data_IF_023714335604
#
_entry.id   IF_023714335604
#
_cell.length_a   1.000
_cell.length_b   1.000
_cell.length_c   1.000
_cell.angle_alpha   90.00
_cell.angle_beta   90.00
_cell.angle_gamma   90.00
#
_symmetry.space_group_name_H-M   'P 1'
#
loop_
_entity.id
_entity.type
_entity.pdbx_description
1 polymer ?
#
# COMPACT_ATOMS: atom_id res chain seq x y z
N UNK A 1 37.64 16.25 -17.16
CA UNK A 1 38.49 16.92 -17.92
C UNK A 1 39.73 16.59 -16.91
N UNK A 2 39.88 16.34 -15.68
CA UNK A 2 41.50 16.43 -14.55
C UNK A 2 41.96 14.58 -15.41
N UNK A 3 41.22 13.60 -15.31
CA UNK A 3 41.33 12.55 -15.73
C UNK A 3 42.64 12.93 -17.12
N UNK A 4 41.85 13.00 -18.13
CA UNK A 4 42.83 13.00 -19.85
C UNK A 4 44.20 14.32 -19.30
N UNK A 5 44.38 15.12 -18.54
CA UNK A 5 45.30 16.12 -18.82
C UNK A 5 46.41 14.95 -18.13
N UNK A 6 46.35 14.18 -16.48
CA UNK A 6 47.06 13.39 -16.08
C UNK A 6 47.67 11.70 -17.37
N UNK A 7 46.41 11.78 -17.79
CA UNK A 7 46.72 10.51 -19.23
C UNK A 7 47.68 11.55 -20.01
N UNK A 8 47.36 12.29 -20.18
CA UNK A 8 48.61 13.04 -21.24
C UNK A 8 50.29 13.26 -20.88
N UNK A 9 50.17 13.67 -19.13
CA UNK A 9 51.16 13.97 -18.70
C UNK A 9 51.98 12.67 -18.75
N UNK A 10 51.37 11.51 -18.08
CA UNK A 10 51.76 10.74 -17.78
C UNK A 10 52.46 10.07 -19.49
N UNK A 11 51.85 10.37 -20.41
CA UNK A 11 52.84 10.08 -22.36
C UNK A 11 53.65 10.74 -22.56
N UNK A 12 53.83 11.82 -21.75
CA UNK A 12 54.48 12.65 -22.50
C UNK A 12 55.78 12.23 -21.34
N UNK A 13 56.10 11.75 -20.46
CA UNK A 13 56.70 11.20 -19.56
C UNK A 13 57.64 9.82 -20.16
N UNK A 14 56.69 9.02 -20.85
CA UNK A 14 56.55 7.83 -21.48
C UNK A 14 58.07 8.07 -22.72
N UNK A 15 57.08 8.85 -23.40
CA UNK A 15 57.96 9.76 -24.49
C UNK A 15 59.05 10.14 -24.74
N UNK A 16 59.38 10.69 -23.40
CA UNK A 16 60.74 11.45 -22.99
C UNK A 16 61.58 10.23 -22.53
N UNK A 17 61.42 9.00 -22.60
CA UNK A 17 61.92 8.12 -21.90
C UNK A 17 62.45 8.31 -20.18
N UNK A 18 61.59 8.63 -19.23
CA UNK A 18 61.91 9.03 -17.85
C UNK A 18 60.92 8.65 -16.86
N UNK A 19 60.90 8.18 -16.07
CA UNK A 19 60.00 7.40 -14.74
C UNK A 19 59.47 8.63 -14.31
N UNK A 20 57.80 8.97 -14.89
CA UNK A 20 56.69 9.94 -14.14
C UNK A 20 56.92 10.32 -12.81
N UNK A 21 56.91 11.44 -12.01
CA UNK A 21 56.98 11.52 -10.70
C UNK A 21 55.68 10.86 -10.16
N UNK A 22 56.01 10.21 -8.51
CA UNK A 22 54.73 9.87 -7.79
C UNK A 22 53.95 10.70 -7.28
N UNK A 23 54.23 11.65 -7.39
CA UNK A 23 52.99 12.74 -7.50
C UNK A 23 51.94 13.08 -8.29
N UNK A 24 52.20 12.13 -9.72
CA UNK A 24 51.34 12.13 -10.27
C UNK A 24 50.23 10.95 -10.45
N UNK A 25 50.80 9.92 -9.72
CA UNK A 25 49.77 8.91 -9.09
C UNK A 25 49.46 8.98 -7.87
N UNK A 26 50.04 9.84 -6.75
CA UNK A 26 49.09 10.33 -5.72
C UNK A 26 47.99 10.74 -6.18
N UNK A 27 47.67 11.87 -7.02
CA UNK A 27 46.50 12.73 -7.66
C UNK A 27 45.55 11.55 -7.93
N UNK A 28 45.80 10.14 -8.50
CA UNK A 28 44.69 9.17 -8.79
C UNK A 28 44.19 8.40 -7.41
N UNK A 29 44.65 8.50 -6.21
CA UNK A 29 44.12 8.03 -5.10
C UNK A 29 42.77 9.12 -5.13
N UNK A 30 41.87 8.71 -6.08
CA UNK A 30 40.66 9.42 -5.80
C UNK A 30 40.27 9.40 -4.02
N UNK A 31 39.62 10.82 -3.88
CA UNK A 31 38.76 11.04 -3.17
C UNK A 31 37.45 9.52 -3.22
N UNK A 32 38.05 8.84 -2.80
CA UNK A 32 36.78 7.89 -2.24
C UNK A 32 35.96 8.71 -1.45
N UNK A 33 34.87 9.24 -2.76
CA UNK A 33 33.47 10.04 -2.79
C UNK A 33 32.95 8.60 -1.38
N UNK A 34 33.05 8.63 0.32
CA UNK A 34 32.36 8.32 1.14
C UNK A 34 31.02 8.82 0.45
N UNK A 35 30.29 7.98 -0.29
CA UNK A 35 28.89 8.39 -0.19
C UNK A 35 28.17 8.43 1.23
N UNK A 36 28.27 9.50 2.30
CA UNK A 36 27.42 8.94 3.13
C UNK A 36 26.33 9.09 3.29
N UNK A 37 25.73 7.85 3.28
CA UNK A 37 24.60 6.90 3.09
C UNK A 37 23.95 8.41 4.28
N UNK A 38 22.91 8.95 3.84
CA UNK A 38 22.02 9.60 4.99
C UNK A 38 21.17 8.92 5.27
N UNK A 39 21.25 9.10 6.63
CA UNK A 39 20.37 7.84 7.66
C UNK A 39 18.98 8.27 6.84
N UNK A 40 17.92 7.12 6.67
CA UNK A 40 16.68 7.68 5.78
C UNK A 40 16.06 8.31 6.73
N UNK A 41 15.90 9.15 7.58
CA UNK A 41 14.96 9.90 8.40
C UNK A 41 13.81 9.05 7.39
N UNK A 42 12.43 8.46 8.27
CA UNK A 42 11.34 8.16 8.16
C UNK A 42 10.83 9.56 8.35
N UNK A 43 9.63 9.92 7.59
CA UNK A 43 8.61 11.08 7.80
C UNK A 43 7.42 10.60 7.42
N UNK A 44 6.44 11.98 8.12
CA UNK A 44 5.28 11.81 8.26
C UNK A 44 4.44 11.84 6.77
N UNK A 45 5.47 12.44 6.05
CA UNK A 45 4.71 12.67 4.90
C UNK A 45 5.25 10.72 3.57
N UNK A 46 6.25 10.94 4.55
CA UNK A 46 6.28 9.14 4.00
C UNK A 46 5.75 8.04 4.19
N UNK A 47 4.84 8.45 5.63
CA UNK A 47 3.89 7.43 5.63
C UNK A 47 2.93 7.21 4.95
N UNK A 48 2.61 9.23 5.01
CA UNK A 48 1.08 9.53 4.04
C UNK A 48 0.88 8.41 3.21
N UNK A 49 2.73 9.12 1.86
CA UNK A 49 2.41 8.96 0.64
C UNK A 49 2.68 6.90 0.20
N UNK A 50 2.61 6.50 1.39
CA UNK A 50 2.87 4.57 1.11
C UNK A 50 0.99 4.40 1.87
N UNK A 51 0.63 4.83 2.68
CA UNK A 51 -0.48 4.87 2.98
C UNK A 51 -1.64 5.03 1.88
N UNK A 52 -1.62 6.25 1.14
CA UNK A 52 -2.60 6.23 -0.25
C UNK A 52 -2.36 5.27 -0.88
N UNK A 53 -1.03 4.59 -1.03
CA UNK A 53 -0.92 3.38 -2.36
C UNK A 53 -1.74 1.83 -1.46
N UNK A 54 -1.21 1.80 -0.62
CA UNK A 54 -1.65 0.46 0.41
C UNK A 54 -1.99 0.56 1.81
N UNK A 55 -2.86 0.34 2.13
CA UNK A 55 -3.78 0.46 3.23
C UNK A 55 -2.86 -0.64 4.26
N UNK A 56 -2.28 0.51 5.33
CA UNK A 56 -1.44 -0.49 6.46
C UNK A 56 -0.18 0.25 6.51
N UNK A 57 0.52 0.40 4.77
CA UNK A 57 2.04 0.60 4.73
C UNK A 57 2.78 1.50 5.23
N UNK A 58 2.18 2.41 5.51
CA UNK A 58 2.57 3.72 5.94
C UNK A 58 2.90 3.74 7.70
N UNK A 59 2.08 3.01 7.99
CA UNK A 59 2.18 2.50 9.33
C UNK A 59 3.16 1.10 9.67
N UNK A 60 3.72 1.05 8.41
CA UNK A 60 4.61 -0.17 8.11
C UNK A 60 6.24 0.52 8.65
N UNK A 61 6.32 0.82 7.91
CA UNK A 61 7.10 2.15 7.28
C UNK A 61 7.57 2.86 8.62
N UNK A 62 6.34 3.68 9.90
CA UNK A 62 6.45 4.26 11.02
C UNK A 62 6.81 3.10 11.82
N UNK A 63 7.08 1.83 12.05
CA UNK A 63 7.35 0.54 12.89
C UNK A 63 6.13 0.01 13.84
N UNK A 64 5.04 0.61 13.09
CA UNK A 64 3.34 0.62 13.64
C UNK A 64 2.66 -1.01 13.04
N UNK A 65 3.10 -1.76 13.34
CA UNK A 65 2.72 -3.03 12.01
C UNK A 65 1.36 -3.70 13.02
N UNK A 66 0.90 -3.45 13.90
CA UNK A 66 -0.14 -3.75 14.27
C UNK A 66 -1.26 -2.88 13.83
N UNK A 67 -1.02 -1.14 14.03
CA UNK A 67 -2.29 -0.04 13.21
C UNK A 67 -1.86 -0.92 11.72
N UNK A 68 -0.80 -1.04 11.40
CA UNK A 68 -0.85 -1.66 9.74
C UNK A 68 -1.93 -2.44 9.51
N UNK A 69 -1.44 -3.86 10.07
CA UNK A 69 -2.24 -5.33 9.94
C UNK A 69 -3.76 -4.85 10.47
N UNK A 70 -4.10 -3.80 11.14
CA UNK A 70 -5.43 -3.23 11.51
C UNK A 70 -6.27 -3.01 9.98
N UNK A 71 -5.58 -1.67 9.74
CA UNK A 71 -6.00 -1.12 8.36
C UNK A 71 -6.11 -1.78 6.84
N UNK A 72 -4.99 -2.64 7.18
CA UNK A 72 -4.83 -3.82 5.66
C UNK A 72 -6.53 -4.67 6.13
N UNK A 73 -6.31 -5.81 7.23
CA UNK A 73 -7.15 -6.35 7.56
C UNK A 73 -8.93 -5.51 7.05
N UNK A 74 -8.99 -4.65 7.93
CA UNK A 74 -10.10 -3.64 7.72
C UNK A 74 -10.47 -3.66 6.19
N UNK A 75 -9.60 -3.01 5.31
CA UNK A 75 -9.96 -3.27 4.18
C UNK A 75 -10.16 -3.88 3.16
N UNK A 76 -9.48 -5.24 3.28
CA UNK A 76 -9.74 -6.27 3.02
C UNK A 76 -10.86 -6.72 2.71
N UNK A 77 -11.55 -6.57 3.99
CA UNK A 77 -12.85 -7.47 4.62
C UNK A 77 -14.04 -6.18 3.52
N UNK A 78 -13.33 -4.73 3.77
CA UNK A 78 -14.89 -3.46 3.37
C UNK A 78 -14.63 -4.27 1.74
N UNK A 79 -13.32 -4.15 0.83
CA UNK A 79 -13.37 -4.93 -0.55
C UNK A 79 -14.35 -5.59 -1.04
N UNK A 80 -14.00 -6.83 -0.12
CA UNK A 80 -14.49 -8.68 -0.31
C UNK A 80 -15.89 -8.16 -0.05
N UNK A 81 -16.70 -7.51 0.63
CA UNK A 81 -17.89 -7.26 1.21
C UNK A 81 -18.48 -6.12 -0.01
N UNK A 82 -17.59 -5.63 -0.75
CA UNK A 82 -17.77 -4.34 -1.78
C UNK A 82 -17.88 -5.53 -3.21
N UNK A 83 -16.85 -6.37 -3.25
CA UNK A 83 -17.32 -7.84 -4.38
C UNK A 83 -18.38 -8.31 -3.84
N UNK A 84 -18.84 -8.82 -3.05
CA UNK A 84 -19.73 -9.85 -2.87
C UNK A 84 -21.37 -8.69 -2.92
N UNK A 85 -21.32 -7.48 -2.75
CA UNK A 85 -22.49 -6.70 -2.81
C UNK A 85 -22.80 -6.61 -4.68
N UNK A 86 -21.15 -6.38 -5.30
CA UNK A 86 -21.30 -6.25 -6.53
C UNK A 86 -21.66 -7.71 -7.51
N UNK A 87 -21.69 -8.87 -7.31
CA UNK A 87 -22.18 -10.19 -7.49
C UNK A 87 -23.59 -10.22 -7.74
N UNK A 88 -24.10 -9.37 -6.01
CA UNK A 88 -25.71 -9.62 -6.07
C UNK A 88 -26.16 -8.11 -7.06
N UNK A 89 -25.74 -7.35 -7.18
CA UNK A 89 -26.20 -6.23 -8.08
C UNK A 89 -26.14 -7.12 -9.49
N UNK A 90 -24.99 -7.42 -9.69
CA UNK A 90 -24.97 -8.30 -11.24
C UNK A 90 -26.04 -9.10 -11.33
N UNK A 91 -26.34 -9.85 -10.62
CA UNK A 91 -27.44 -10.96 -10.20
C UNK A 91 -28.51 -10.52 -10.76
N UNK A 92 -28.57 -8.76 -9.94
CA UNK A 92 -30.64 -8.23 -9.95
C UNK A 92 -30.30 -7.83 -11.61
N UNK A 93 -29.43 -7.33 -12.01
CA UNK A 93 -29.57 -6.66 -12.87
C UNK A 93 -29.73 -7.47 -14.55
N UNK A 94 -29.23 -8.81 -14.30
CA UNK A 94 -29.54 -9.65 -15.28
C UNK A 94 -30.94 -10.23 -15.12
N UNK A 95 -31.66 -10.32 -13.66
CA UNK A 95 -33.24 -10.08 -14.00
C UNK A 95 -33.87 -9.74 -14.40
N UNK A 96 -33.70 -8.01 -14.50
CA UNK A 96 -34.41 -6.65 -14.87
C UNK A 96 -34.00 -7.21 -16.54
N UNK A 97 -33.11 -7.87 -17.43
CA UNK A 97 -32.66 -7.29 -18.60
C UNK A 97 -33.45 -8.92 -18.92
N UNK A 98 -33.45 -10.08 -18.65
CA UNK A 98 -34.34 -10.88 -18.82
C UNK A 98 -35.74 -10.98 -18.81
N UNK A 99 -36.10 -9.95 -17.76
CA UNK A 99 -37.87 -10.28 -17.63
C UNK A 99 -38.73 -8.25 -18.19
N UNK A 100 -37.56 -7.84 -18.89
CA UNK A 100 -37.59 -6.64 -19.91
C UNK A 100 -38.13 -7.10 -21.54
N UNK A 101 -37.01 -8.34 -21.96
CA UNK A 101 -36.89 -8.72 -22.97
C UNK A 101 -38.14 -10.03 -23.03
N UNK A 102 -38.75 -10.54 -22.33
CA UNK A 102 -39.76 -12.01 -21.73
C UNK A 102 -41.15 -10.39 -22.37
N UNK A 103 -41.31 -9.33 -21.41
CA UNK A 103 -42.04 -8.52 -21.68
C UNK A 103 -42.04 -8.04 -22.85
N UNK A 104 -41.01 -7.42 -23.55
CA UNK A 104 -41.04 -7.07 -24.98
C UNK A 104 -41.76 -8.11 -25.81
N UNK A 105 -41.37 -8.97 -26.41
CA UNK A 105 -41.87 -10.40 -26.79
C UNK A 105 -43.27 -10.71 -26.85
N UNK A 106 -43.83 -10.40 -25.47
CA UNK A 106 -45.39 -11.06 -25.34
C UNK A 106 -46.18 -9.87 -26.11
N UNK A 107 -47.14 -11.17 -26.78
CA UNK A 107 -48.51 -11.07 -27.04
C UNK A 107 -49.72 -10.91 -26.57
N UNK A 108 -49.44 -12.29 -25.54
CA UNK A 108 -50.66 -12.58 -24.45
C UNK A 108 -50.95 -11.41 -23.42
N UNK A 109 -52.06 -10.70 -22.88
CA UNK A 109 -52.33 -9.30 -22.96
C UNK A 109 -52.02 -10.01 -20.93
N UNK A 110 -52.44 -11.06 -20.80
CA UNK A 110 -52.16 -11.49 -19.22
C UNK A 110 -50.75 -11.72 -19.01
N UNK A 111 -50.16 -12.70 -19.76
CA UNK A 111 -48.70 -13.17 -19.82
C UNK A 111 -48.04 -11.17 -19.67
N UNK A 112 -48.36 -10.45 -20.65
CA UNK A 112 -47.90 -9.02 -20.69
C UNK A 112 -47.85 -8.13 -19.28
N UNK A 113 -48.82 -8.26 -18.42
CA UNK A 113 -48.97 -7.65 -17.37
C UNK A 113 -47.73 -8.53 -16.22
N UNK A 114 -48.14 -9.76 -16.17
CA UNK A 114 -47.23 -10.33 -15.40
C UNK A 114 -45.83 -10.06 -15.71
N UNK A 115 -45.14 -10.22 -16.94
CA UNK A 115 -43.89 -9.79 -17.12
C UNK A 115 -43.35 -8.49 -17.06
N UNK A 116 -44.73 -7.09 -17.11
CA UNK A 116 -44.32 -6.22 -16.76
C UNK A 116 -43.92 -5.81 -15.36
N UNK A 117 -44.96 -6.45 -14.13
CA UNK A 117 -44.86 -6.55 -12.72
C UNK A 117 -43.54 -7.16 -12.37
N UNK A 118 -43.05 -7.94 -13.21
CA UNK A 118 -41.67 -8.33 -12.58
C UNK A 118 -40.83 -7.87 -13.10
N UNK A 119 -40.71 -7.21 -14.06
CA UNK A 119 -39.50 -6.26 -14.21
C UNK A 119 -39.85 -5.10 -13.41
N UNK A 120 -40.95 -4.72 -12.67
CA UNK A 120 -40.77 -3.13 -11.96
C UNK A 120 -39.96 -3.94 -10.46
N UNK A 121 -40.45 -5.12 -9.85
CA UNK A 121 -39.98 -5.78 -8.78
C UNK A 121 -38.79 -5.69 -8.89
N UNK A 122 -38.17 -6.69 -10.54
CA UNK A 122 -36.46 -7.03 -10.29
C UNK A 122 -36.03 -5.43 -10.83
N UNK A 123 -36.25 -4.10 -10.96
CA UNK A 123 -35.61 -2.95 -11.49
C UNK A 123 -35.85 -2.35 -9.59
N UNK A 124 -36.82 -3.02 -8.79
CA UNK A 124 -36.57 -2.14 -7.34
C UNK A 124 -35.84 -2.79 -6.76
N UNK A 125 -35.48 -3.90 -6.87
CA UNK A 125 -34.13 -5.60 -6.33
C UNK A 125 -32.90 -5.23 -6.89
N UNK A 126 -32.71 -4.16 -8.21
CA UNK A 126 -31.69 -4.09 -8.61
C UNK A 126 -31.25 -2.50 -7.78
N UNK A 127 -32.10 -1.82 -7.56
CA UNK A 127 -32.05 -0.27 -7.28
C UNK A 127 -31.44 -0.42 -5.74
N UNK A 128 -31.73 -1.46 -4.99
CA UNK A 128 -31.59 -1.85 -3.63
C UNK A 128 -30.04 -2.46 -3.36
N UNK A 129 -29.74 -3.18 -4.46
CA UNK A 129 -28.65 -4.07 -4.53
C UNK A 129 -27.34 -2.71 -4.62
N UNK A 130 -27.88 -1.96 -5.85
CA UNK A 130 -27.20 -0.92 -6.03
C UNK A 130 -26.29 -0.02 -5.06
N UNK A 131 -27.79 0.54 -4.35
CA UNK A 131 -27.26 1.29 -3.03
C UNK A 131 -26.56 0.50 -1.92
N UNK A 132 -26.56 -0.38 -1.96
CA UNK A 132 -25.78 -1.30 -0.96
C UNK A 132 -24.51 -1.16 -1.09
N UNK A 133 -24.11 -1.78 -2.88
CA UNK A 133 -22.69 -1.82 -3.38
C UNK A 133 -21.92 -0.52 -3.06
N UNK A 134 -22.97 0.84 -3.88
CA UNK A 134 -22.30 2.12 -3.14
C UNK A 134 -21.96 2.44 -1.34
N UNK A 135 -22.99 1.67 -0.80
CA UNK A 135 -22.53 1.97 0.70
C UNK A 135 -21.52 1.10 0.75
N UNK A 136 -21.19 0.43 0.65
CA UNK A 136 -19.72 -0.67 0.77
C UNK A 136 -18.40 0.11 0.26
N UNK A 137 -18.55 0.77 -1.24
CA UNK A 137 -17.69 1.68 -1.50
C UNK A 137 -17.30 2.71 -1.18
N UNK A 138 -18.29 3.51 -0.44
CA UNK A 138 -17.84 4.46 0.38
C UNK A 138 -17.02 4.29 1.93
N UNK A 139 -17.76 3.05 2.24
CA UNK A 139 -17.22 2.39 3.72
C UNK A 139 -15.47 2.44 3.21
N UNK A 140 -15.23 1.95 2.27
CA UNK A 140 -13.85 1.19 2.02
C UNK A 140 -13.06 2.79 1.63
N UNK A 141 -13.52 3.64 0.86
CA UNK A 141 -12.85 4.63 0.65
C UNK A 141 -13.25 5.54 2.02
N UNK A 142 -14.02 5.65 3.24
CA UNK A 142 -13.77 6.27 4.41
C UNK A 142 -12.52 5.69 5.11
N UNK A 143 -12.45 4.18 5.06
CA UNK A 143 -11.35 3.70 5.97
C UNK A 143 -10.27 3.67 5.01
N UNK A 144 -10.14 3.80 4.11
CA UNK A 144 -8.44 4.07 3.19
C UNK A 144 -8.33 5.70 3.54
N UNK A 145 -9.08 6.88 3.43
CA UNK A 145 -8.96 8.11 3.94
C UNK A 145 -8.72 8.06 5.81
N UNK A 146 -9.09 7.72 6.38
CA UNK A 146 -8.76 7.14 7.80
C UNK A 146 -7.65 6.65 7.87
N UNK A 147 -7.34 5.57 7.39
CA UNK A 147 -5.80 5.05 7.32
C UNK A 147 -4.62 6.19 6.75
N UNK A 148 -5.24 6.74 5.71
CA UNK A 148 -4.39 8.03 5.07
C UNK A 148 -4.02 8.98 6.14
N UNK A 149 -5.09 9.55 7.07
CA UNK A 149 -5.27 10.56 8.10
C UNK A 149 -4.04 10.26 9.53
N UNK A 150 -4.49 8.75 9.83
CA UNK A 150 -4.16 8.06 11.17
C UNK A 150 -2.19 8.13 10.53
N UNK A 151 -1.67 7.57 9.17
CA UNK A 151 -0.45 7.39 8.71
C UNK A 151 0.60 9.08 9.23
N UNK A 152 -0.57 9.54 8.08
CA UNK A 152 0.27 10.89 8.22
C UNK A 152 0.38 11.84 10.17
N UNK A 153 -0.21 11.46 10.81
CA UNK A 153 -0.57 11.73 11.86
C UNK A 153 0.26 11.19 13.10
N UNK A 154 1.43 10.06 12.65
CA UNK A 154 2.12 9.35 13.00
C UNK A 154 3.38 10.12 13.89
N UNK A 155 3.74 10.25 14.99
CA UNK A 155 4.49 10.59 15.51
C UNK A 155 5.81 9.90 15.25
N UNK A 156 6.30 10.30 14.05
CA UNK A 156 7.82 9.52 13.51
C UNK A 156 9.20 10.71 14.20
N UNK A 157 9.49 11.02 15.26
CA UNK A 157 10.68 11.26 15.65
C UNK A 157 11.62 10.27 15.60
N UNK A 158 12.78 10.69 14.81
CA UNK A 158 13.85 9.77 15.24
C UNK A 158 14.30 9.69 16.41
N UNK A 159 14.05 8.85 17.34
CA UNK A 159 14.78 8.42 18.41
C UNK A 159 15.72 8.69 18.62
N UNK A 160 16.56 9.58 19.39
CA UNK A 160 18.13 9.66 19.01
C UNK A 160 18.62 8.17 19.67
N UNK A 161 18.10 7.20 20.72
CA UNK A 161 18.87 5.78 20.96
C UNK A 161 17.37 5.23 21.00
N UNK A 162 17.74 4.43 20.35
CA UNK A 162 16.35 3.37 19.92
C UNK A 162 15.85 2.56 21.25
N UNK A 163 14.76 2.54 22.25
CA UNK A 163 13.92 1.84 22.86
C UNK A 163 13.36 1.02 21.62
N UNK A 164 13.80 -0.17 21.78
CA UNK A 164 12.73 -1.31 20.84
C UNK A 164 12.32 -1.73 21.65
N UNK A 165 10.71 -1.23 22.07
CA UNK A 165 9.53 -1.71 22.56
C UNK A 165 9.11 -3.02 21.20
N UNK A 166 9.48 -3.68 21.66
CA UNK A 166 8.93 -4.86 20.61
C UNK A 166 7.79 -6.02 21.73
N UNK A 167 6.82 -6.00 21.06
CA UNK A 167 5.58 -7.21 21.30
C UNK A 167 5.56 -8.19 20.47
N UNK A 168 5.64 -9.08 21.33
CA UNK A 168 5.45 -10.31 20.62
C UNK A 168 4.93 -11.54 21.24
N UNK A 169 4.43 -12.18 20.67
CA UNK A 169 3.24 -13.52 20.74
C UNK A 169 4.99 -14.54 21.08
N UNK A 170 4.66 -15.27 21.93
CA UNK A 170 5.42 -15.88 22.66
C UNK A 170 4.74 -17.47 22.85
N UNK A 171 5.30 -18.45 22.84
CA UNK A 171 4.41 -19.99 23.21
C UNK A 171 5.47 -19.91 24.67
N UNK A 172 5.12 -20.59 25.77
CA UNK A 172 5.29 -21.06 26.61
C UNK A 172 5.35 -22.61 27.07
N UNK A 173 6.42 -23.15 26.61
CA UNK A 173 6.29 -24.29 26.21
C UNK A 173 6.00 -25.27 27.97
N UNK A 174 6.15 -24.63 29.19
CA UNK A 174 5.53 -25.21 30.21
C UNK A 174 3.85 -25.06 30.40
N UNK A 175 3.65 -24.37 29.84
CA UNK A 175 2.42 -23.75 30.49
C UNK A 175 1.27 -24.57 29.30
N UNK A 176 1.66 -24.49 27.95
CA UNK A 176 1.35 -25.08 26.63
C UNK A 176 0.18 -23.42 26.05
N UNK A 177 0.46 -22.52 26.56
CA UNK A 177 -0.42 -21.39 26.46
C UNK A 177 0.40 -20.04 25.60
N UNK A 178 -0.66 -19.35 24.80
CA UNK A 178 0.05 -18.36 24.05
C UNK A 178 0.39 -17.34 24.88
N UNK A 179 1.66 -17.04 24.90
CA UNK A 179 1.58 -15.09 25.89
C UNK A 179 2.04 -14.20 25.13
N UNK A 180 1.46 -13.19 25.67
CA UNK A 180 2.03 -11.76 25.18
C UNK A 180 2.94 -11.44 26.14
N UNK A 181 4.05 -11.41 25.39
CA UNK A 181 5.55 -10.88 25.17
C UNK A 181 6.04 -9.38 25.59
N UNK A 182 6.21 -8.52 26.57
CA UNK A 182 6.34 -6.97 26.64
C UNK A 182 7.98 -7.23 27.32
N UNK A 183 8.49 -6.16 26.34
CA UNK A 183 9.90 -6.17 26.76
C UNK A 183 9.92 -4.78 26.28
N UNK A 184 10.45 -3.92 27.43
CA UNK A 184 10.92 -2.78 27.40
C UNK A 184 12.62 -2.63 27.73
N UNK A 185 13.14 -2.31 26.37
CA UNK A 185 14.68 -2.13 26.68
C UNK A 185 15.05 -1.01 27.92
N UNK A 186 15.13 -1.37 29.32
CA UNK A 186 15.66 0.21 29.99
C UNK A 186 17.09 0.15 29.58
N UNK A 187 17.97 1.28 29.31
CA UNK A 187 19.18 1.82 29.64
C UNK A 187 19.02 2.29 31.10
#
# INVERSE_FOLDING_TARGET
>A
VDGMVVELEIMAWNIMNQTPPESLFAKRKGKTRTRVRRPNVKTSLGALARASVIPGWGHYYADQSGRGLMFYSAEVVALSLGYLAYLDYDRAYGKVDLYFKKYKAETDEELFQYYKGKTQEAEDAMIRKNNTLITMFRAAAAIHALNMVDAYMLDITPEPFGKKTTLGLGFDPIISQPQLRFSIALD
#
